data_IF_707319308782
#
_entry.id   IF_707319308782
#
_cell.length_a   1.000
_cell.length_b   1.000
_cell.length_c   1.000
_cell.angle_alpha   90.00
_cell.angle_beta   90.00
_cell.angle_gamma   90.00
#
_symmetry.space_group_name_H-M   'P 1'
#
loop_
_entity.id
_entity.type
_entity.pdbx_description
1 polymer ?
#
# COMPACT_ATOMS: atom_id res chain seq x y z
N UNK A 1 58.58 5.94 11.71
CA UNK A 1 57.92 5.92 13.05
C UNK A 1 56.51 6.62 12.50
N UNK A 2 56.26 7.07 11.21
CA UNK A 2 54.99 7.86 10.69
C UNK A 2 54.05 7.09 10.02
N UNK A 3 54.47 5.99 9.74
CA UNK A 3 53.23 4.77 8.87
C UNK A 3 52.07 4.44 9.82
N UNK A 4 51.67 4.00 11.10
CA UNK A 4 50.94 3.31 11.81
C UNK A 4 50.05 4.36 12.41
N UNK A 5 50.45 5.54 12.06
CA UNK A 5 49.40 6.21 12.69
C UNK A 5 47.98 6.66 11.74
N UNK A 6 49.06 6.44 10.34
CA UNK A 6 47.13 6.54 8.83
C UNK A 6 46.29 5.89 9.19
N UNK A 7 46.91 4.80 9.65
CA UNK A 7 45.62 3.54 9.68
C UNK A 7 44.47 3.40 10.78
N UNK A 8 45.14 4.34 11.99
CA UNK A 8 44.43 4.00 13.11
C UNK A 8 42.89 4.95 12.90
N UNK A 9 43.41 6.33 12.16
CA UNK A 9 42.80 7.50 11.92
C UNK A 9 41.47 7.12 10.94
N UNK A 10 41.81 6.15 9.59
CA UNK A 10 41.13 5.46 8.79
C UNK A 10 39.99 4.67 9.52
N UNK A 11 40.39 3.91 10.29
CA UNK A 11 39.31 3.19 10.82
C UNK A 11 38.59 3.47 11.56
N UNK A 12 38.73 4.51 12.71
CA UNK A 12 37.90 6.12 13.76
C UNK A 12 36.79 6.46 12.20
N UNK A 13 37.05 6.67 11.46
CA UNK A 13 36.77 7.73 10.37
C UNK A 13 35.36 7.02 9.72
N UNK A 14 35.53 5.41 9.30
CA UNK A 14 34.34 4.97 9.09
C UNK A 14 33.36 3.85 10.19
N UNK A 15 33.65 4.51 11.60
CA UNK A 15 33.46 3.89 12.38
C UNK A 15 31.77 5.04 12.92
N UNK A 16 31.40 5.80 11.53
CA UNK A 16 30.17 6.67 11.97
C UNK A 16 29.05 5.74 12.65
N UNK A 17 28.78 6.45 13.68
CA UNK A 17 27.23 5.73 13.87
C UNK A 17 26.58 5.65 13.36
N UNK A 18 25.54 4.62 12.34
CA UNK A 18 24.68 4.44 12.09
C UNK A 18 23.78 5.33 12.34
N UNK A 19 23.31 6.40 12.03
CA UNK A 19 22.49 7.49 12.49
C UNK A 19 21.15 6.53 12.57
N UNK A 20 20.38 6.90 13.88
CA UNK A 20 19.21 5.76 14.08
C UNK A 20 18.17 6.94 13.07
N UNK A 21 17.45 6.46 12.36
CA UNK A 21 16.45 7.13 11.49
C UNK A 21 15.37 7.80 12.16
N UNK A 22 15.70 8.88 12.44
CA UNK A 22 14.68 9.94 13.05
C UNK A 22 13.09 9.28 12.21
N UNK A 23 12.54 8.56 13.35
CA UNK A 23 11.40 8.41 13.44
C UNK A 23 10.16 9.91 13.33
N UNK A 24 9.08 9.88 12.17
CA UNK A 24 8.31 11.01 12.51
C UNK A 24 7.40 10.48 13.53
N UNK A 25 6.81 11.09 14.71
CA UNK A 25 5.75 10.05 15.57
C UNK A 25 4.42 10.97 15.63
N UNK A 26 3.50 9.91 14.49
CA UNK A 26 2.01 10.48 14.65
C UNK A 26 1.23 10.48 15.33
N UNK A 27 1.66 9.85 16.37
CA UNK A 27 0.70 9.90 17.80
C UNK A 27 0.02 11.00 18.52
N UNK A 28 0.93 12.23 17.47
CA UNK A 28 0.18 13.83 18.20
C UNK A 28 -0.53 14.54 17.62
N UNK A 29 -0.51 13.87 16.25
CA UNK A 29 -1.14 13.88 14.91
C UNK A 29 -2.62 13.79 14.54
N UNK A 30 -2.70 12.68 15.09
CA UNK A 30 -3.86 11.93 14.77
C UNK A 30 -5.09 12.34 15.60
N UNK A 31 -6.46 12.65 14.50
CA UNK A 31 -7.81 13.59 14.43
C UNK A 31 -8.73 12.32 14.52
N UNK A 32 -9.96 12.46 15.57
CA UNK A 32 -10.43 11.77 15.37
C UNK A 32 -11.74 11.62 14.58
N UNK A 33 -12.09 10.87 13.56
CA UNK A 33 -13.12 11.19 13.28
C UNK A 33 -14.89 9.91 13.78
N UNK A 34 -14.67 9.87 14.47
CA UNK A 34 -15.48 8.95 15.18
C UNK A 34 -15.22 7.20 14.75
N UNK A 35 -15.96 6.88 15.66
CA UNK A 35 -16.50 5.57 15.55
C UNK A 35 -14.65 4.59 15.62
N UNK A 36 -13.71 4.75 16.61
CA UNK A 36 -12.57 4.03 16.58
C UNK A 36 -11.59 4.54 14.94
N UNK A 37 -12.23 5.82 14.34
CA UNK A 37 -11.12 6.28 13.20
C UNK A 37 -10.43 6.87 13.33
N UNK A 38 -9.01 6.88 13.34
CA UNK A 38 -7.86 7.92 13.73
C UNK A 38 -7.12 7.93 12.46
N UNK A 39 -7.01 9.13 11.92
CA UNK A 39 -5.72 9.76 10.64
C UNK A 39 -5.62 11.10 10.85
N UNK A 40 -4.04 10.96 10.69
CA UNK A 40 -3.59 12.23 10.01
C UNK A 40 -3.24 12.67 8.81
N UNK A 41 -2.89 14.12 8.57
CA UNK A 41 -2.73 14.35 7.18
C UNK A 41 -1.41 13.84 6.68
N UNK A 42 -0.09 13.17 7.35
CA UNK A 42 0.90 12.82 7.00
C UNK A 42 1.29 11.43 6.76
N UNK A 43 -0.34 10.79 6.80
CA UNK A 43 -0.24 9.30 6.46
C UNK A 43 -0.23 8.33 7.12
N UNK A 44 -0.87 8.86 8.70
CA UNK A 44 -0.64 7.85 9.82
C UNK A 44 -2.48 7.40 9.97
N UNK A 45 -2.90 6.15 9.96
CA UNK A 45 -4.33 5.98 9.76
C UNK A 45 -4.30 4.48 10.94
N UNK A 46 -5.25 4.90 11.93
CA UNK A 46 -5.93 3.95 12.91
C UNK A 46 -7.42 3.46 12.58
N UNK A 47 -7.51 2.23 12.46
CA UNK A 47 -9.18 1.57 12.03
C UNK A 47 -9.40 0.97 13.11
N UNK A 48 -10.64 1.02 13.55
CA UNK A 48 -11.18 0.03 14.75
C UNK A 48 -10.61 0.20 15.92
N UNK A 49 -10.39 1.61 16.49
CA UNK A 49 -9.29 1.19 18.10
C UNK A 49 -10.87 1.15 18.75
N UNK A 50 -10.19 0.84 19.71
CA UNK A 50 -10.80 0.76 20.73
C UNK A 50 -10.47 0.44 22.16
N UNK A 51 -10.47 1.54 23.05
CA UNK A 51 -9.75 1.79 23.97
C UNK A 51 -10.99 1.64 25.44
N UNK A 52 -12.15 1.30 25.48
CA UNK A 52 -13.34 1.35 26.37
C UNK A 52 -14.15 0.25 26.35
N UNK A 53 -14.58 -0.28 24.71
CA UNK A 53 -15.85 -1.07 24.49
C UNK A 53 -15.28 -2.55 25.03
N UNK A 54 -15.29 -2.97 25.87
CA UNK A 54 -15.18 -4.40 26.25
C UNK A 54 -16.44 -5.42 24.88
N UNK A 55 -14.98 -6.34 24.17
CA UNK A 55 -16.08 -7.58 22.92
C UNK A 55 -16.45 -8.29 24.36
N UNK A 56 -17.92 -9.08 23.84
CA UNK A 56 -18.73 -9.67 24.03
C UNK A 56 -17.78 -11.05 24.91
N UNK A 57 -18.74 -10.93 26.41
CA UNK A 57 -17.88 -11.97 26.90
C UNK A 57 -16.87 -11.78 28.09
N UNK A 58 -16.24 -10.37 28.08
CA UNK A 58 -15.44 -9.44 28.97
C UNK A 58 -16.28 -8.73 29.79
N UNK A 59 -15.60 -9.12 31.49
CA UNK A 59 -16.11 -8.07 32.21
C UNK A 59 -15.34 -6.58 32.56
N UNK A 60 -14.34 -6.99 32.51
CA UNK A 60 -12.81 -5.47 32.57
C UNK A 60 -11.37 -6.07 31.79
N UNK A 61 -10.79 -5.31 31.64
CA UNK A 61 -9.49 -5.48 30.71
C UNK A 61 -8.81 -5.89 31.73
N UNK A 62 -7.74 -7.16 31.49
CA UNK A 62 -6.93 -8.37 31.83
C UNK A 62 -5.72 -7.77 32.53
N UNK A 63 -5.12 -6.73 31.36
CA UNK A 63 -3.69 -6.03 31.29
C UNK A 63 -3.63 -5.63 29.99
N UNK A 64 -2.99 -4.54 30.11
CA UNK A 64 -2.25 -3.39 29.15
C UNK A 64 -0.91 -4.14 28.57
N UNK A 65 -0.33 -4.09 26.65
CA UNK A 65 0.96 -5.19 26.36
C UNK A 65 0.58 -3.72 25.46
N UNK A 66 2.11 -3.41 25.37
CA UNK A 66 2.71 -2.56 23.98
C UNK A 66 3.06 -3.70 22.85
N UNK A 67 2.82 -3.83 22.15
CA UNK A 67 3.24 -4.69 20.41
C UNK A 67 3.88 -3.40 19.55
N UNK A 68 5.02 -3.38 19.71
CA UNK A 68 5.75 -2.11 18.45
C UNK A 68 5.49 -3.27 17.35
N UNK A 69 5.00 -3.04 16.61
CA UNK A 69 4.86 -3.65 15.46
C UNK A 69 5.70 -3.09 14.16
N UNK A 70 6.95 -3.49 13.72
CA UNK A 70 7.64 -2.55 12.49
C UNK A 70 7.07 -2.72 11.21
N UNK A 71 5.86 -2.21 10.43
CA UNK A 71 5.01 -2.33 9.72
C UNK A 71 5.67 -2.15 8.32
N UNK A 72 5.49 -2.96 7.29
CA UNK A 72 5.63 -2.40 6.19
C UNK A 72 4.12 -2.26 5.14
N UNK A 73 4.06 -2.15 4.68
CA UNK A 73 2.38 -1.48 3.79
C UNK A 73 1.64 -2.50 2.95
N UNK A 74 0.87 -3.21 3.26
CA UNK A 74 -0.77 -2.46 3.83
C UNK A 74 -1.57 -3.85 3.28
N UNK A 75 -2.39 -4.16 5.08
CA UNK A 75 -3.87 -4.80 4.87
C UNK A 75 -4.06 -6.34 5.42
N UNK A 76 -5.44 -6.71 6.10
CA UNK A 76 -5.94 -7.80 6.11
C UNK A 76 -7.42 -7.79 6.75
N UNK A 77 -8.13 -8.68 6.29
CA UNK A 77 -9.65 -8.69 6.71
C UNK A 77 -9.94 -9.60 7.79
N UNK A 78 -10.64 -9.20 9.01
CA UNK A 78 -10.93 -9.90 10.01
C UNK A 78 -12.31 -9.94 10.11
N UNK A 79 -13.23 -11.16 10.28
CA UNK A 79 -14.91 -11.36 10.52
C UNK A 79 -15.44 -10.51 11.74
N UNK A 80 -16.66 -9.31 10.76
CA UNK A 80 -17.07 -8.90 11.69
C UNK A 80 -17.70 -9.17 12.98
N UNK A 81 -17.80 -10.44 13.46
CA UNK A 81 -18.65 -11.02 14.58
C UNK A 81 -17.35 -10.79 15.43
N UNK A 82 -15.95 -10.60 15.68
CA UNK A 82 -14.83 -10.89 16.56
C UNK A 82 -14.80 -9.37 16.60
N UNK A 83 -15.52 -8.19 15.64
CA UNK A 83 -15.06 -6.73 16.01
C UNK A 83 -16.39 -6.63 15.20
N UNK A 84 -17.14 -6.00 15.87
CA UNK A 84 -18.39 -5.18 15.20
C UNK A 84 -18.27 -3.92 14.33
N UNK A 85 -16.66 -3.24 14.83
CA UNK A 85 -16.42 -2.04 14.50
C UNK A 85 -15.18 -2.16 13.09
N UNK A 86 -15.20 -3.68 12.97
CA UNK A 86 -14.28 -4.27 11.42
C UNK A 86 -12.98 -4.50 12.04
N UNK A 87 -11.78 -5.06 11.51
CA UNK A 87 -10.67 -5.08 11.17
C UNK A 87 -10.31 -3.82 12.17
N UNK A 88 -8.89 -4.38 13.05
CA UNK A 88 -8.34 -3.38 13.58
C UNK A 88 -6.74 -3.23 12.60
N UNK A 89 -7.04 -2.08 11.50
CA UNK A 89 -5.88 -1.58 10.75
C UNK A 89 -4.60 -0.61 11.14
N UNK A 90 -3.69 -0.95 11.09
CA UNK A 90 -2.75 0.12 11.10
C UNK A 90 -1.90 0.25 10.13
N UNK A 91 -1.67 1.84 9.62
CA UNK A 91 -0.82 2.19 8.55
C UNK A 91 -0.05 3.15 9.03
N UNK A 92 0.75 3.41 8.71
CA UNK A 92 1.99 4.80 9.00
C UNK A 92 2.93 4.49 7.67
N UNK A 93 2.92 5.86 6.85
CA UNK A 93 3.68 5.76 5.80
C UNK A 93 5.41 6.52 6.17
N UNK A 94 6.58 6.04 5.71
CA UNK A 94 7.60 6.26 6.00
C UNK A 94 8.36 5.84 6.91
N UNK A 95 9.74 6.55 7.65
CA UNK A 95 10.06 6.10 8.76
C UNK A 95 9.16 6.68 9.34
N UNK A 96 8.37 6.18 10.67
CA UNK A 96 7.42 6.44 11.33
C UNK A 96 6.36 5.75 12.16
N UNK A 97 5.91 6.19 13.19
CA UNK A 97 5.72 5.58 14.48
C UNK A 97 4.11 6.26 14.54
N UNK A 98 3.29 4.99 14.71
CA UNK A 98 1.59 5.02 14.73
C UNK A 98 1.67 4.23 16.10
N UNK A 99 0.65 4.53 17.10
CA UNK A 99 0.08 3.57 17.89
C UNK A 99 -1.35 3.75 18.08
N UNK A 100 -1.59 1.92 18.16
CA UNK A 100 -3.40 2.06 18.51
C UNK A 100 -4.10 0.95 19.32
N UNK A 101 -4.86 1.05 20.10
CA UNK A 101 -5.53 0.14 20.53
C UNK A 101 -6.74 -0.76 20.38
N UNK A 102 -6.20 -2.36 20.72
CA UNK A 102 -7.42 -2.95 20.42
C UNK A 102 -7.46 -3.61 21.48
N UNK A 103 -8.69 -4.19 22.09
CA UNK A 103 -9.04 -4.68 23.28
C UNK A 103 -9.15 -6.57 22.52
N UNK A 104 -8.86 -7.90 22.75
CA UNK A 104 -9.09 -8.69 22.64
C UNK A 104 -10.08 -9.73 23.21
N UNK A 105 -10.84 -10.65 22.77
CA UNK A 105 -11.79 -11.77 23.37
C UNK A 105 -11.56 -12.15 24.29
N UNK A 106 -11.98 -12.68 25.30
CA UNK A 106 -11.34 -13.77 26.44
C UNK A 106 -11.05 -15.00 25.98
N UNK A 107 -9.95 -15.57 26.26
CA UNK A 107 -9.75 -17.07 25.77
C UNK A 107 -8.03 -17.12 25.57
N UNK A 108 -7.75 -18.37 25.33
CA UNK A 108 -6.64 -19.04 24.37
C UNK A 108 -6.93 -18.78 22.65
N UNK A 109 -6.42 -18.03 22.21
CA UNK A 109 -6.55 -17.83 20.71
C UNK A 109 -5.35 -17.49 20.01
N UNK A 110 -5.15 -17.96 18.91
CA UNK A 110 -3.98 -17.40 17.51
C UNK A 110 -4.29 -16.88 16.96
N UNK A 111 -4.64 -15.34 16.65
CA UNK A 111 -5.17 -15.02 15.52
C UNK A 111 -3.72 -14.59 14.00
N UNK A 112 -3.97 -14.70 13.13
CA UNK A 112 -3.31 -14.15 11.99
C UNK A 112 -3.49 -12.62 12.38
N UNK A 113 -1.72 -12.13 11.90
CA UNK A 113 -1.47 -10.02 11.17
C UNK A 113 -0.57 -10.61 10.54
N UNK A 114 -1.21 -9.85 9.60
CA UNK A 114 -0.60 -10.03 7.92
C UNK A 114 -0.85 -8.39 7.35
N UNK A 115 -0.21 -8.90 6.42
CA UNK A 115 -0.40 -7.31 5.21
C UNK A 115 -1.29 -7.93 4.17
N UNK A 116 -2.09 -7.41 3.59
CA UNK A 116 -3.55 -6.46 2.35
C UNK A 116 -2.86 -7.07 1.09
N UNK A 117 -1.47 -6.54 0.41
CA UNK A 117 -0.76 -6.86 -0.33
C UNK A 117 -0.78 -8.67 -0.31
N UNK A 118 -1.53 -9.17 -0.80
CA UNK A 118 -1.85 -10.56 -0.82
C UNK A 118 -0.14 -11.24 -1.11
N UNK A 119 0.31 -10.30 -1.98
CA UNK A 119 1.91 -10.88 -2.57
C UNK A 119 3.17 -10.78 -1.54
N UNK A 120 3.07 -9.95 -0.45
CA UNK A 120 3.45 -9.67 0.62
C UNK A 120 3.67 -10.63 1.78
N UNK A 121 2.18 -10.84 2.10
CA UNK A 121 1.99 -12.02 2.68
C UNK A 121 2.45 -13.19 2.41
N UNK A 122 2.37 -13.77 1.10
CA UNK A 122 2.62 -15.02 0.07
C UNK A 122 4.11 -14.81 0.92
N UNK A 123 5.12 -14.20 0.62
CA UNK A 123 6.39 -13.87 0.86
C UNK A 123 6.68 -13.63 2.26
N UNK A 124 5.40 -13.91 3.09
CA UNK A 124 6.21 -13.78 4.24
C UNK A 124 6.03 -12.45 5.64
N UNK A 125 5.27 -11.88 4.85
CA UNK A 125 4.98 -10.45 5.35
C UNK A 125 3.46 -10.62 6.66
N UNK A 126 3.89 -11.62 7.64
CA UNK A 126 3.04 -12.06 8.83
C UNK A 126 3.47 -12.38 9.51
N UNK A 127 2.36 -12.78 10.95
CA UNK A 127 2.75 -13.19 11.85
C UNK A 127 1.40 -13.74 12.67
N UNK A 128 1.96 -14.02 13.87
CA UNK A 128 0.87 -14.82 14.68
C UNK A 128 0.43 -13.68 15.70
N UNK A 129 -0.69 -13.43 16.32
CA UNK A 129 -1.04 -12.51 17.87
C UNK A 129 -1.42 -13.99 18.87
N UNK A 130 -0.24 -14.76 19.99
CA UNK A 130 -1.62 -15.28 20.69
C UNK A 130 -1.64 -14.24 22.09
N UNK A 131 -3.47 -14.76 21.85
CA UNK A 131 -3.77 -14.12 23.24
C UNK A 131 -4.22 -15.48 24.53
N UNK A 132 -3.91 -15.29 25.67
CA UNK A 132 -3.10 -16.45 26.69
C UNK A 132 -2.18 -17.02 25.87
N UNK A 133 -2.79 -18.36 26.15
CA UNK A 133 -1.72 -19.35 25.75
C UNK A 133 -1.73 -19.65 24.21
N UNK A 134 -2.48 -19.24 23.35
CA UNK A 134 -2.82 -19.48 21.99
C UNK A 134 -3.47 -20.82 21.95
N UNK A 135 -4.67 -21.31 20.51
CA UNK A 135 -5.00 -21.97 20.33
C UNK A 135 -4.22 -23.11 19.33
N UNK A 136 -2.97 -22.87 18.99
CA UNK A 136 -1.90 -23.44 18.33
C UNK A 136 -0.98 -22.51 17.61
N UNK A 137 -0.02 -22.63 16.83
CA UNK A 137 0.92 -22.02 16.23
C UNK A 137 0.32 -22.40 14.37
N UNK A 138 0.39 -21.33 13.95
CA UNK A 138 -0.83 -20.80 12.88
C UNK A 138 0.60 -21.48 11.68
N UNK A 139 -0.43 -22.22 10.29
CA UNK A 139 0.74 -22.46 9.35
C UNK A 139 1.64 -21.60 8.85
N UNK A 140 2.52 -21.97 8.08
CA UNK A 140 3.41 -20.91 7.35
C UNK A 140 3.67 -19.18 7.89
N UNK A 141 4.44 -19.69 9.10
CA UNK A 141 4.45 -18.27 9.91
C UNK A 141 6.13 -17.84 9.52
N UNK A 142 6.93 -17.28 9.22
CA UNK A 142 8.11 -17.16 9.21
C UNK A 142 8.64 -17.45 10.41
N UNK A 143 9.25 -18.14 10.98
CA UNK A 143 10.12 -18.39 12.12
C UNK A 143 9.61 -18.80 13.54
N UNK A 144 8.48 -19.66 12.99
CA UNK A 144 7.22 -20.24 14.21
C UNK A 144 7.07 -21.27 13.54
N UNK A 145 6.56 -21.87 12.28
CA UNK A 145 6.48 -22.86 11.62
C UNK A 145 6.49 -22.78 10.36
N UNK A 146 7.39 -24.10 9.42
CA UNK A 146 7.46 -24.23 8.41
C UNK A 146 6.60 -23.80 7.13
N UNK A 147 6.52 -23.78 6.08
CA UNK A 147 5.75 -23.71 4.66
C UNK A 147 5.25 -25.04 4.53
N UNK A 148 3.85 -24.52 4.21
CA UNK A 148 2.94 -25.84 4.08
C UNK A 148 3.02 -26.05 2.48
N UNK A 149 3.20 -25.04 1.84
CA UNK A 149 3.96 -25.56 0.15
C UNK A 149 5.13 -24.66 0.32
N UNK A 150 6.38 -25.59 0.33
CA UNK A 150 7.60 -24.86 -0.37
C UNK A 150 7.72 -24.67 -1.69
N UNK A 151 8.47 -23.72 -2.36
CA UNK A 151 9.04 -23.47 -3.58
C UNK A 151 10.32 -24.70 -4.12
N UNK A 152 10.28 -25.20 -4.77
CA UNK A 152 11.51 -25.82 -5.19
C UNK A 152 11.84 -25.60 -6.71
N UNK A 153 12.82 -24.30 -6.72
CA UNK A 153 13.53 -23.82 -7.03
C UNK A 153 14.50 -24.39 -8.04
N UNK A 154 14.61 -25.73 -7.57
CA UNK A 154 15.72 -26.77 -8.19
C UNK A 154 14.88 -27.38 -9.60
N UNK A 155 13.76 -27.52 -9.94
CA UNK A 155 12.97 -28.26 -10.85
C UNK A 155 13.35 -27.36 -12.16
N UNK A 156 14.00 -27.96 -13.17
CA UNK A 156 14.02 -27.50 -14.55
C UNK A 156 12.87 -27.52 -15.71
N UNK A 157 12.28 -26.20 -16.57
CA UNK A 157 11.16 -26.65 -16.59
C UNK A 157 10.70 -28.20 -17.08
N UNK A 158 11.66 -28.54 -18.18
CA UNK A 158 11.03 -30.09 -18.84
C UNK A 158 10.82 -30.50 -17.77
N UNK A 159 10.94 -30.77 -16.39
CA UNK A 159 10.80 -31.93 -15.35
C UNK A 159 9.19 -30.80 -14.50
N UNK A 160 9.40 -29.74 -14.22
CA UNK A 160 7.97 -29.14 -14.24
C UNK A 160 7.13 -29.29 -15.45
N UNK A 161 7.13 -29.78 -16.68
CA UNK A 161 6.25 -30.11 -17.35
C UNK A 161 5.86 -31.29 -17.71
N UNK A 162 6.74 -31.98 -17.03
CA UNK A 162 6.79 -33.85 -16.83
C UNK A 162 5.96 -33.85 -15.76
N UNK A 163 5.89 -33.64 -14.30
CA UNK A 163 5.23 -33.43 -13.46
C UNK A 163 3.98 -32.55 -13.14
N UNK A 164 3.78 -31.87 -14.47
CA UNK A 164 2.34 -31.22 -14.15
C UNK A 164 1.36 -31.84 -15.16
N UNK A 165 2.01 -32.77 -16.06
CA UNK A 165 0.96 -33.70 -16.95
C UNK A 165 1.25 -34.87 -15.80
N UNK A 166 1.95 -35.64 -15.04
CA UNK A 166 1.34 -36.50 -13.90
C UNK A 166 0.85 -36.22 -13.35
N UNK A 167 0.51 -35.06 -12.24
CA UNK A 167 -0.40 -34.75 -11.88
C UNK A 167 -1.85 -34.25 -12.14
N UNK A 168 -1.57 -34.01 -13.42
CA UNK A 168 -3.01 -33.92 -14.26
C UNK A 168 -3.51 -35.33 -14.62
N UNK A 169 -2.65 -36.43 -14.39
CA UNK A 169 -3.26 -37.70 -14.78
C UNK A 169 -3.46 -38.34 -13.91
N UNK A 170 -3.46 -37.48 -12.31
CA UNK A 170 -3.44 -38.45 -11.33
C UNK A 170 -4.54 -37.38 -10.49
N UNK A 171 -5.46 -36.51 -10.86
CA UNK A 171 -6.39 -35.91 -10.30
C UNK A 171 -7.58 -36.65 -10.21
N UNK A 172 -8.50 -36.56 -9.36
CA UNK A 172 -9.75 -36.97 -9.39
C UNK A 172 -10.80 -36.18 -9.98
N UNK A 173 -12.03 -37.10 -10.71
CA UNK A 173 -12.45 -35.93 -11.68
C UNK A 173 -13.53 -35.06 -10.42
N UNK A 174 -13.49 -33.95 -9.94
CA UNK A 174 -13.97 -33.01 -9.19
C UNK A 174 -15.40 -32.96 -9.50
N UNK A 175 -16.26 -34.07 -9.19
CA UNK A 175 -17.39 -34.11 -9.24
C UNK A 175 -18.13 -32.71 -8.76
N UNK A 176 -18.85 -32.16 -10.31
CA UNK A 176 -19.66 -31.38 -10.46
C UNK A 176 -20.91 -31.08 -10.02
N UNK A 177 -20.89 -30.83 -8.98
CA UNK A 177 -22.59 -31.12 -8.29
C UNK A 177 -22.79 -29.43 -8.45
N UNK A 178 -22.80 -28.65 -9.11
CA UNK A 178 -23.13 -27.26 -9.63
C UNK A 178 -23.81 -27.21 -11.34
N UNK A 179 -24.96 -27.41 -11.57
CA UNK A 179 -25.22 -26.93 -13.06
C UNK A 179 -24.81 -25.52 -13.02
N UNK A 180 -23.83 -24.90 -13.96
CA UNK A 180 -23.48 -23.35 -14.46
C UNK A 180 -24.76 -23.25 -15.01
N UNK A 181 -25.57 -22.40 -15.22
CA UNK A 181 -26.25 -21.54 -15.74
C UNK A 181 -24.85 -20.77 -17.25
N UNK A 182 -25.66 -20.72 -18.25
CA UNK A 182 -25.00 -20.15 -19.50
C UNK A 182 -24.29 -18.95 -19.12
N UNK A 183 -23.15 -18.71 -18.22
CA UNK A 183 -22.12 -17.22 -18.10
C UNK A 183 -21.16 -17.84 -19.23
N UNK A 184 -21.89 -16.45 -20.25
CA UNK A 184 -21.21 -15.94 -21.57
C UNK A 184 -19.83 -15.91 -20.99
N UNK A 185 -18.65 -16.78 -21.29
CA UNK A 185 -17.24 -16.19 -21.42
C UNK A 185 -17.02 -15.25 -21.51
N UNK A 186 -16.69 -13.84 -21.16
CA UNK A 186 -15.55 -13.21 -21.36
C UNK A 186 -14.48 -13.15 -21.14
N UNK A 187 -14.18 -13.61 -23.11
CA UNK A 187 -13.11 -13.62 -23.46
C UNK A 187 -12.18 -12.84 -22.69
N UNK A 188 -10.94 -12.45 -21.99
CA UNK A 188 -10.00 -11.38 -21.68
C UNK A 188 -9.27 -11.22 -23.10
N UNK A 189 -9.54 -10.13 -24.13
CA UNK A 189 -8.98 -9.88 -25.32
C UNK A 189 -7.60 -9.77 -24.79
N UNK A 190 -6.40 -10.21 -24.73
CA UNK A 190 -5.32 -9.52 -25.29
C UNK A 190 -5.22 -8.74 -26.22
N UNK A 191 -6.19 -7.57 -26.86
CA UNK A 191 -6.44 -6.25 -27.35
C UNK A 191 -5.46 -5.74 -27.68
N UNK A 192 -4.02 -5.81 -27.95
CA UNK A 192 -3.10 -4.87 -28.65
C UNK A 192 -3.95 -3.51 -28.90
N UNK A 193 -4.51 -3.52 -29.13
CA UNK A 193 -5.85 -2.35 -29.25
C UNK A 193 -6.81 -1.77 -28.25
N UNK A 194 -6.14 -1.00 -27.41
CA UNK A 194 -6.76 -0.25 -26.32
C UNK A 194 -7.36 0.67 -27.10
N UNK A 195 -8.76 0.89 -26.35
CA UNK A 195 -9.85 2.14 -26.61
C UNK A 195 -8.84 3.67 -27.21
N UNK A 196 -8.06 3.41 -26.21
CA UNK A 196 -6.82 4.47 -26.13
C UNK A 196 -5.85 5.18 -27.48
N UNK A 197 -5.63 4.30 -28.41
CA UNK A 197 -4.74 3.62 -29.46
C UNK A 197 -5.68 4.32 -30.35
N UNK A 198 -6.78 3.51 -30.54
CA UNK A 198 -7.97 4.63 -31.41
C UNK A 198 -8.20 5.79 -31.59
N UNK A 199 -8.75 6.30 -30.58
CA UNK A 199 -9.08 7.41 -30.08
C UNK A 199 -7.61 8.20 -30.51
N UNK A 200 -5.93 7.92 -30.05
CA UNK A 200 -4.91 8.68 -30.58
C UNK A 200 -4.86 8.99 -31.97
N UNK A 201 -4.62 7.88 -32.51
CA UNK A 201 -4.50 7.69 -34.13
C UNK A 201 -5.85 8.47 -35.04
N UNK A 202 -7.06 8.72 -33.84
CA UNK A 202 -7.93 9.39 -35.18
C UNK A 202 -7.93 11.07 -34.39
N UNK A 203 -7.39 11.32 -33.61
CA UNK A 203 -6.70 12.39 -32.91
C UNK A 203 -5.43 12.78 -33.72
N UNK A 204 -4.61 12.18 -34.27
CA UNK A 204 -3.30 12.52 -34.99
C UNK A 204 -3.92 12.63 -36.22
N UNK A 205 -4.51 11.20 -37.10
CA UNK A 205 -5.17 11.44 -38.38
C UNK A 205 -5.73 13.21 -38.76
N UNK A 206 -6.72 13.82 -37.59
CA UNK A 206 -7.52 14.71 -38.00
C UNK A 206 -6.19 15.91 -37.69
N UNK A 207 -5.32 15.85 -37.02
CA UNK A 207 -4.56 17.33 -36.24
C UNK A 207 -3.31 17.25 -37.68
N UNK A 208 -3.05 16.00 -38.52
CA UNK A 208 -2.03 15.80 -39.09
C UNK A 208 -2.05 16.99 -40.34
N UNK A 209 -2.47 17.51 -41.21
CA UNK A 209 -3.08 18.11 -42.17
C UNK A 209 -2.24 19.59 -41.38
N UNK A 210 -3.33 19.64 -40.11
CA UNK A 210 -2.93 21.25 -39.54
C UNK A 210 -1.60 21.27 -39.50
N UNK A 211 -1.09 20.32 -38.73
CA UNK A 211 0.53 20.61 -38.17
C UNK A 211 1.82 20.44 -39.05
N UNK A 212 0.68 19.92 -40.28
CA UNK A 212 1.91 19.37 -41.45
C UNK A 212 2.06 21.34 -42.21
N UNK A 213 1.27 21.67 -42.17
CA UNK A 213 1.02 23.10 -42.69
C UNK A 213 1.65 24.17 -41.76
N UNK A 214 2.03 24.09 -40.42
CA UNK A 214 2.39 24.75 -39.32
C UNK A 214 3.72 24.82 -39.43
N UNK A 215 4.16 23.37 -39.27
CA UNK A 215 5.65 23.00 -39.24
C UNK A 215 6.39 23.16 -40.13
N UNK A 216 6.04 23.44 -41.85
CA UNK A 216 6.38 23.41 -42.82
C UNK A 216 7.54 24.22 -42.91
N UNK A 217 8.78 23.63 -42.66
CA UNK A 217 9.79 24.48 -43.61
C UNK A 217 10.82 24.85 -42.31
N UNK A 218 10.06 24.52 -41.44
CA UNK A 218 10.57 24.82 -39.84
C UNK A 218 12.12 23.60 -39.81
N UNK A 219 13.17 23.57 -38.97
CA UNK A 219 14.05 22.44 -38.49
C UNK A 219 13.28 21.82 -37.41
N UNK A 220 14.05 20.35 -37.18
CA UNK A 220 13.69 19.89 -35.78
C UNK A 220 13.87 20.31 -34.77
N UNK A 221 14.85 21.44 -34.61
CA UNK A 221 15.28 22.33 -33.41
C UNK A 221 14.29 23.38 -33.12
N UNK A 222 13.91 23.50 -33.92
CA UNK A 222 12.65 24.88 -34.32
C UNK A 222 11.39 24.05 -33.97
N UNK A 223 11.01 23.24 -34.31
CA UNK A 223 9.67 22.54 -34.07
C UNK A 223 9.95 22.27 -32.19
N UNK A 224 10.94 21.60 -31.88
CA UNK A 224 11.72 21.08 -30.37
C UNK A 224 10.61 22.73 -29.42
N UNK A 225 11.73 23.90 -29.97
CA UNK A 225 11.68 24.77 -29.32
C UNK A 225 10.18 25.55 -29.14
N UNK A 226 9.26 25.46 -30.32
CA UNK A 226 7.85 26.21 -30.45
C UNK A 226 7.30 24.87 -29.56
N UNK A 227 7.12 23.73 -28.99
CA UNK A 227 6.91 23.06 -28.27
C UNK A 227 7.22 23.30 -26.98
N UNK A 228 8.54 23.52 -26.59
CA UNK A 228 8.45 23.95 -24.97
C UNK A 228 8.01 25.20 -24.70
N UNK A 229 8.33 26.54 -25.63
CA UNK A 229 7.21 27.82 -25.92
C UNK A 229 5.93 27.14 -25.57
N UNK A 230 5.60 26.93 -26.25
CA UNK A 230 3.99 26.58 -26.09
C UNK A 230 3.47 25.57 -24.75
N UNK A 231 4.47 25.40 -24.44
CA UNK A 231 4.26 24.28 -22.72
C UNK A 231 4.28 25.68 -21.98
N UNK A 232 5.84 26.19 -22.10
CA UNK A 232 5.89 27.22 -20.80
C UNK A 232 4.97 28.21 -20.98
N UNK A 233 4.11 28.92 -21.62
CA UNK A 233 3.11 29.94 -21.85
C UNK A 233 1.43 29.04 -21.26
N UNK A 234 1.62 27.79 -21.69
CA UNK A 234 0.85 26.85 -20.84
C UNK A 234 0.70 26.92 -19.51
N UNK A 235 1.99 26.29 -18.77
CA UNK A 235 2.20 26.45 -17.50
C UNK A 235 1.52 28.13 -16.70
N UNK A 236 2.23 29.14 -17.51
CA UNK A 236 2.25 30.75 -16.93
C UNK A 236 0.31 31.29 -17.03
N UNK A 237 -0.04 29.95 -17.97
CA UNK A 237 -1.74 30.68 -17.85
C UNK A 237 -2.09 29.81 -16.67
N UNK A 238 -1.64 28.59 -16.18
CA UNK A 238 -2.46 27.82 -15.26
C UNK A 238 -1.85 28.72 -13.98
N UNK A 239 -0.51 29.22 -13.71
CA UNK A 239 -0.33 29.85 -12.72
C UNK A 239 -1.37 30.77 -12.42
N UNK A 240 -1.37 31.84 -13.66
CA UNK A 240 -2.38 32.81 -13.74
C UNK A 240 -3.88 32.63 -12.94
N UNK A 241 -4.39 31.42 -13.85
CA UNK A 241 -6.09 31.28 -13.13
C UNK A 241 -5.44 30.74 -11.86
N UNK A 242 -4.83 30.00 -11.39
CA UNK A 242 -4.72 29.80 -10.31
C UNK A 242 -4.35 30.44 -9.10
N UNK A 243 -3.30 31.61 -9.45
CA UNK A 243 -3.26 32.88 -8.68
C UNK A 243 -4.25 33.57 -8.02
N UNK A 244 -5.28 33.70 -9.76
CA UNK A 244 -6.75 34.71 -9.41
C UNK A 244 -7.75 33.70 -8.88
N UNK A 245 -7.88 32.12 -9.11
CA UNK A 245 -8.53 31.59 -7.74
C UNK A 245 -8.28 31.82 -6.81
N UNK A 246 -7.10 31.89 -6.24
CA UNK A 246 -6.72 31.62 -4.63
C UNK A 246 -6.86 33.21 -4.01
N UNK A 247 -6.77 34.51 -4.86
CA UNK A 247 -7.31 35.65 -4.70
C UNK A 247 -8.82 35.89 -4.57
N UNK A 248 -9.35 35.11 -5.23
CA UNK A 248 -10.89 35.47 -5.00
C UNK A 248 -11.35 34.46 -3.67
N UNK A 249 -11.23 33.77 -3.65
CA UNK A 249 -10.96 32.58 -2.29
C UNK A 249 -10.74 33.59 -0.89
N UNK A 250 -9.56 34.35 -0.88
CA UNK A 250 -8.72 34.93 0.35
C UNK A 250 -9.37 36.50 0.16
N UNK A 251 -9.77 37.18 -0.23
CA UNK A 251 -10.63 38.41 -1.24
C UNK A 251 -11.62 38.69 0.03
N UNK A 252 -12.23 37.42 0.16
CA UNK A 252 -13.78 37.06 0.84
C UNK A 252 -13.57 37.13 2.39
N UNK A 253 -12.34 37.70 2.93
CA UNK A 253 -12.34 36.47 5.03
C UNK A 253 -12.13 37.89 5.58
N UNK A 254 -12.24 38.88 5.02
CA UNK A 254 -12.13 40.29 5.49
C UNK A 254 -13.67 41.11 6.02
N UNK A 255 -14.82 40.13 6.09
CA UNK A 255 -15.58 40.22 6.72
C UNK A 255 -16.01 39.93 7.90
N UNK A 256 -15.67 41.21 9.26
CA UNK A 256 -15.22 40.93 10.46
C UNK A 256 -16.96 41.59 10.71
N UNK A 257 -17.22 40.36 11.54
CA UNK A 257 -19.05 40.43 12.31
C UNK A 257 -18.07 41.73 13.89
N UNK A 258 -19.41 43.07 13.93
CA UNK A 258 -19.64 43.48 14.46
C UNK A 258 -19.73 42.68 16.01
N UNK A 259 -18.81 43.30 17.15
CA UNK A 259 -18.59 42.82 18.23
C UNK A 259 -20.15 43.49 18.85
N UNK A 260 -21.35 41.87 19.78
CA UNK A 260 -22.05 42.52 20.57
C UNK A 260 -21.96 41.76 21.42
#
# INVERSE_FOLDING_TARGET
MVKLLSVGVLVVLFSAPVMAQEYEEHDSMLMDHGDGHLMDMAGGMVMGQNTDTLPGGCDSISETKEITVHAGHKYAELPKYLYPKGMFHLEVSGPAKISGTLILPPGDKTYLVHCDIAQHMEKGMKAQLKVGKGDGDLPSIPGVTAYVVSDDYKATLPELLAKAETEALIAPPVVATASPAPVKTVQQEDSVISGVTVIGLALGLLAAPFLARKFKGMSASEVVAYVFDLLRSFIELVVKLLSRLIKLVTSNKNKILPEK
#
